data_IF_764698031786
#
_entry.id   IF_764698031786
#
_cell.length_a   1.000
_cell.length_b   1.000
_cell.length_c   1.000
_cell.angle_alpha   90.00
_cell.angle_beta   90.00
_cell.angle_gamma   90.00
#
_symmetry.space_group_name_H-M   'P 1'
#
loop_
_entity.id
_entity.type
_entity.pdbx_description
1 polymer ?
#
# COMPACT_ATOMS: atom_id res chain seq x y z
N UNK A 1 72.43 -27.69 -37.21
CA UNK A 1 71.29 -26.70 -37.10
C UNK A 1 70.35 -26.08 -37.96
N UNK A 2 69.74 -26.95 -37.93
CA UNK A 2 68.44 -26.59 -39.20
C UNK A 2 68.19 -24.85 -39.27
N UNK A 3 68.27 -24.50 -40.86
CA UNK A 3 67.68 -22.87 -40.75
C UNK A 3 66.54 -22.63 -40.34
N UNK A 4 65.39 -24.33 -39.97
CA UNK A 4 64.15 -23.34 -39.23
C UNK A 4 64.24 -22.74 -37.76
N UNK A 5 64.91 -23.39 -37.33
CA UNK A 5 65.16 -23.48 -35.91
C UNK A 5 66.16 -22.53 -35.62
N UNK A 6 67.12 -21.57 -36.06
CA UNK A 6 67.64 -20.55 -36.12
C UNK A 6 66.45 -18.80 -36.53
N UNK A 7 65.58 -19.59 -37.26
CA UNK A 7 64.26 -18.23 -37.73
C UNK A 7 63.56 -17.91 -36.64
N UNK A 8 63.42 -18.97 -35.76
CA UNK A 8 62.50 -19.28 -34.26
C UNK A 8 63.25 -18.45 -33.19
N UNK A 9 64.58 -18.98 -32.89
CA UNK A 9 65.38 -17.52 -32.07
C UNK A 9 65.29 -16.52 -32.45
N UNK A 10 65.69 -16.01 -33.71
CA UNK A 10 65.40 -14.50 -34.46
C UNK A 10 64.25 -13.70 -33.88
N UNK A 11 63.06 -14.74 -34.20
CA UNK A 11 62.12 -14.07 -33.81
C UNK A 11 61.55 -13.70 -32.37
N UNK A 12 61.80 -14.84 -31.95
CA UNK A 12 61.65 -14.69 -30.23
C UNK A 12 62.44 -13.21 -29.49
N UNK A 13 64.07 -13.24 -30.31
CA UNK A 13 64.67 -12.18 -29.59
C UNK A 13 63.80 -10.98 -30.06
N UNK A 14 63.37 -11.09 -31.16
CA UNK A 14 63.13 -9.63 -32.01
C UNK A 14 61.38 -9.48 -30.83
N UNK A 15 61.14 -10.30 -30.23
CA UNK A 15 59.82 -9.79 -29.69
C UNK A 15 59.93 -9.53 -28.49
N UNK A 16 61.09 -9.81 -27.55
CA UNK A 16 61.27 -9.67 -26.25
C UNK A 16 62.08 -8.42 -25.93
N UNK A 17 63.07 -7.64 -27.88
CA UNK A 17 63.31 -6.42 -27.38
C UNK A 17 62.55 -5.82 -27.78
N UNK A 18 61.18 -5.81 -28.29
CA UNK A 18 59.71 -4.96 -28.62
C UNK A 18 59.35 -4.72 -27.47
N UNK A 19 59.17 -5.53 -26.50
CA UNK A 19 58.50 -5.74 -24.97
C UNK A 19 59.29 -5.27 -23.95
N UNK A 20 60.63 -5.01 -24.12
CA UNK A 20 61.51 -4.20 -23.56
C UNK A 20 61.56 -2.71 -24.07
N UNK A 21 61.21 -2.50 -25.26
CA UNK A 21 61.21 -1.18 -25.22
C UNK A 21 59.83 -0.34 -24.97
N UNK A 22 59.04 -0.89 -24.71
CA UNK A 22 57.83 -0.13 -24.64
C UNK A 22 57.87 0.17 -23.42
N UNK A 23 58.60 -0.07 -22.21
CA UNK A 23 58.72 0.62 -20.52
C UNK A 23 59.54 1.36 -20.20
N UNK A 24 59.91 2.19 -21.37
CA UNK A 24 60.79 4.09 -20.87
C UNK A 24 59.52 4.88 -21.59
N UNK A 25 58.02 4.77 -21.20
CA UNK A 25 57.57 6.21 -21.43
C UNK A 25 57.72 7.35 -19.98
N UNK A 26 57.43 8.64 -20.37
CA UNK A 26 58.05 9.21 -19.79
C UNK A 26 57.24 9.39 -18.05
N UNK A 27 58.23 9.76 -17.43
CA UNK A 27 57.52 9.25 -15.93
C UNK A 27 56.17 10.27 -15.69
N UNK A 28 54.98 9.74 -15.53
CA UNK A 28 54.05 10.42 -14.93
C UNK A 28 53.71 11.38 -13.98
N UNK A 29 53.73 12.71 -14.31
CA UNK A 29 53.75 13.78 -13.16
C UNK A 29 53.14 12.80 -11.94
N UNK A 30 52.91 12.88 -10.98
CA UNK A 30 52.33 12.51 -9.71
C UNK A 30 50.94 13.52 -9.75
N UNK A 31 49.49 12.92 -9.96
CA UNK A 31 48.68 13.41 -10.06
C UNK A 31 48.36 13.62 -8.54
N UNK A 32 47.75 14.77 -7.80
CA UNK A 32 47.67 15.03 -6.79
C UNK A 32 46.53 13.94 -6.36
N UNK A 33 46.63 13.04 -4.90
CA UNK A 33 45.51 12.05 -4.71
C UNK A 33 43.87 12.68 -5.16
N UNK A 34 43.14 12.64 -5.52
CA UNK A 34 41.43 12.44 -5.50
C UNK A 34 41.15 12.41 -4.40
N UNK A 35 40.68 13.62 -3.69
CA UNK A 35 40.58 12.81 -2.46
C UNK A 35 38.89 11.78 -3.11
N UNK A 36 39.07 10.88 -1.97
CA UNK A 36 38.10 10.17 -2.34
C UNK A 36 36.53 10.91 -1.63
N UNK A 37 35.56 10.43 -2.86
CA UNK A 37 34.25 10.77 -2.81
C UNK A 37 33.72 10.85 -1.10
N UNK A 38 33.74 12.21 -0.13
CA UNK A 38 33.25 12.15 0.65
C UNK A 38 31.95 10.92 0.94
N UNK A 39 31.41 10.45 2.00
CA UNK A 39 30.36 10.06 2.06
C UNK A 39 29.32 10.26 2.00
N UNK A 40 28.59 10.63 0.67
CA UNK A 40 27.39 10.81 0.66
C UNK A 40 26.17 10.68 1.69
N UNK A 41 26.17 11.61 2.74
CA UNK A 41 25.50 11.57 3.66
C UNK A 41 23.70 11.03 3.61
N UNK A 42 23.53 10.17 4.34
CA UNK A 42 22.57 9.24 4.02
C UNK A 42 21.54 10.26 3.56
N UNK A 43 20.39 10.32 2.81
CA UNK A 43 19.60 11.55 2.75
C UNK A 43 18.80 11.41 4.20
N UNK A 44 18.75 12.76 4.59
CA UNK A 44 18.11 12.72 5.98
C UNK A 44 16.61 12.78 5.69
N UNK A 45 16.29 12.01 6.73
CA UNK A 45 14.71 10.94 7.12
C UNK A 45 13.82 12.02 7.03
N UNK A 46 13.23 11.60 5.75
CA UNK A 46 11.44 12.50 5.90
C UNK A 46 11.47 13.40 7.03
N UNK A 47 10.96 14.74 6.93
CA UNK A 47 10.48 14.98 8.25
C UNK A 47 9.33 14.71 8.51
N UNK A 48 9.22 13.93 9.61
CA UNK A 48 7.68 13.36 9.79
C UNK A 48 7.06 14.57 10.38
N UNK A 49 6.15 14.63 10.47
CA UNK A 49 4.85 15.79 10.55
C UNK A 49 5.38 15.85 12.04
N UNK A 50 5.29 17.10 12.76
CA UNK A 50 4.99 16.82 14.15
C UNK A 50 3.46 16.22 14.72
N UNK A 51 3.22 15.77 15.78
CA UNK A 51 2.11 14.55 16.26
C UNK A 51 1.12 15.74 16.13
N UNK A 52 -0.19 15.30 15.33
CA UNK A 52 -1.12 16.50 15.55
C UNK A 52 -1.65 16.71 16.85
N UNK A 53 -2.22 17.87 16.88
CA UNK A 53 -2.98 18.18 18.51
C UNK A 53 -3.51 16.63 18.92
N UNK A 54 -3.66 16.26 20.44
CA UNK A 54 -4.12 15.18 21.05
C UNK A 54 -5.75 15.41 20.40
N UNK A 55 -6.57 14.83 19.44
CA UNK A 55 -7.89 15.12 19.35
C UNK A 55 -8.34 14.35 20.75
N UNK A 56 -9.36 15.13 21.25
CA UNK A 56 -10.31 14.09 22.63
C UNK A 56 -11.13 12.99 22.13
N UNK A 57 -9.92 12.57 22.79
CA UNK A 57 -10.83 10.79 22.50
C UNK A 57 -12.52 10.44 22.96
N UNK A 58 -13.38 11.07 21.78
CA UNK A 58 -14.57 9.98 21.65
C UNK A 58 -14.91 9.05 21.53
N UNK A 59 -15.19 8.59 22.42
CA UNK A 59 -15.85 6.63 22.24
C UNK A 59 -16.15 6.57 21.22
N UNK A 60 -15.82 5.88 20.73
CA UNK A 60 -15.97 5.40 19.34
C UNK A 60 -17.28 4.35 19.81
N UNK A 61 -18.32 4.46 18.83
CA UNK A 61 -19.90 3.81 18.86
C UNK A 61 -19.49 2.13 19.05
N UNK A 62 -20.02 1.26 19.99
CA UNK A 62 -20.06 0.27 20.33
C UNK A 62 -20.70 -0.10 18.69
N UNK A 63 -19.74 -1.36 18.32
CA UNK A 63 -20.57 -2.49 17.62
C UNK A 63 -21.41 -3.42 17.90
N UNK A 64 -22.78 -3.59 16.88
CA UNK A 64 -23.59 -4.77 17.62
C UNK A 64 -22.85 -5.51 17.13
N UNK A 65 -24.08 -6.39 18.10
CA UNK A 65 -22.82 -7.86 18.24
C UNK A 65 -23.62 -8.58 16.90
N UNK A 66 -22.17 -9.54 16.29
CA UNK A 66 -22.69 -9.90 14.40
C UNK A 66 -23.46 -11.19 15.41
N UNK A 67 -24.08 -12.11 14.46
CA UNK A 67 -24.66 -13.20 14.74
C UNK A 67 -22.97 -14.33 13.90
N UNK A 68 -22.43 -14.78 15.13
CA UNK A 68 -21.46 -15.66 14.64
C UNK A 68 -21.71 -17.13 14.93
N UNK A 69 -22.85 -17.53 14.35
CA UNK A 69 -23.29 -18.58 14.28
C UNK A 69 -22.08 -19.72 13.85
N UNK A 70 -22.00 -20.73 14.62
CA UNK A 70 -20.94 -21.96 14.00
C UNK A 70 -21.53 -22.62 12.74
N UNK A 71 -20.65 -22.81 12.00
CA UNK A 71 -20.73 -23.26 10.55
C UNK A 71 -21.05 -24.76 10.76
N UNK A 72 -21.92 -25.43 9.70
CA UNK A 72 -21.76 -26.96 9.62
C UNK A 72 -20.19 -27.85 9.51
N UNK A 73 -19.62 -26.94 8.51
CA UNK A 73 -18.23 -27.02 8.35
C UNK A 73 -17.39 -27.05 9.05
N UNK A 74 -17.61 -26.20 10.43
CA UNK A 74 -16.75 -25.66 11.42
C UNK A 74 -15.91 -26.79 11.80
N UNK A 75 -14.17 -26.33 11.85
CA UNK A 75 -13.32 -27.08 12.15
C UNK A 75 -12.83 -27.81 13.77
N UNK A 76 -12.35 -28.60 13.90
CA UNK A 76 -11.80 -29.42 15.48
C UNK A 76 -9.86 -29.29 14.88
N UNK A 77 -9.21 -28.77 15.56
CA UNK A 77 -8.00 -28.91 15.23
C UNK A 77 -7.23 -29.11 16.64
N UNK A 78 -6.36 -29.92 16.44
CA UNK A 78 -5.47 -30.53 17.81
C UNK A 78 -4.89 -28.84 18.45
N UNK A 79 -3.97 -29.34 19.48
CA UNK A 79 -2.88 -28.66 20.01
C UNK A 79 -1.89 -28.70 19.11
N UNK A 80 -0.92 -27.78 19.02
CA UNK A 80 0.22 -27.35 17.88
C UNK A 80 -0.18 -27.13 16.16
N UNK A 81 -1.24 -27.91 15.99
CA UNK A 81 -1.73 -27.64 14.55
C UNK A 81 -2.22 -25.78 14.59
N UNK A 82 -2.21 -25.40 13.38
CA UNK A 82 -2.49 -23.99 12.88
C UNK A 82 -4.46 -23.75 13.48
N UNK A 83 -4.69 -22.72 13.63
CA UNK A 83 -5.77 -22.36 13.98
C UNK A 83 -6.18 -23.14 15.81
N UNK A 84 -4.75 -23.74 16.13
CA UNK A 84 -5.25 -23.98 18.05
C UNK A 84 -4.95 -22.78 18.88
N UNK A 85 -5.95 -23.09 20.03
CA UNK A 85 -5.30 -21.59 20.69
C UNK A 85 -4.08 -21.47 21.18
N UNK A 86 -3.05 -22.10 20.80
CA UNK A 86 -1.71 -22.40 21.14
C UNK A 86 -0.75 -22.08 19.63
N UNK A 87 -1.78 -22.00 18.73
CA UNK A 87 -0.66 -21.52 17.32
C UNK A 87 -2.00 -20.83 16.43
N UNK A 88 -2.75 -19.81 16.75
CA UNK A 88 -3.70 -18.96 16.25
C UNK A 88 -3.30 -19.20 14.53
N UNK A 89 -3.78 -18.76 14.04
CA UNK A 89 -4.41 -18.11 12.29
C UNK A 89 -3.96 -16.46 12.67
N UNK A 90 -2.83 -15.72 12.07
CA UNK A 90 -2.60 -14.72 12.22
C UNK A 90 -3.17 -13.94 10.81
N UNK A 91 -3.97 -13.26 11.71
CA UNK A 91 -4.33 -12.36 10.62
C UNK A 91 -3.80 -10.40 10.49
N UNK A 92 -3.49 -9.92 9.25
CA UNK A 92 -2.05 -9.45 9.25
C UNK A 92 -3.55 -8.31 8.17
N UNK A 93 -3.30 -6.67 9.04
CA UNK A 93 -3.82 -5.48 8.57
C UNK A 93 -2.82 -4.55 7.76
N UNK A 94 -2.56 -4.16 6.65
CA UNK A 94 -1.69 -3.05 6.71
C UNK A 94 -2.17 -1.38 7.27
N UNK A 95 -1.48 -0.57 7.84
CA UNK A 95 -1.41 0.40 8.49
C UNK A 95 -2.14 1.55 7.46
N UNK A 96 -3.00 1.16 7.24
CA UNK A 96 -3.34 2.70 5.85
C UNK A 96 -4.00 3.89 6.71
N UNK A 97 -5.13 4.19 8.25
CA UNK A 97 -5.46 4.62 8.89
C UNK A 97 -5.46 4.09 10.40
N UNK A 98 -5.57 4.84 11.07
CA UNK A 98 -5.31 4.77 12.93
C UNK A 98 -5.58 3.41 12.53
N UNK A 99 -4.34 3.20 13.59
CA UNK A 99 -3.78 1.76 13.88
C UNK A 99 -5.00 0.72 14.96
N UNK A 100 -5.66 1.96 15.75
CA UNK A 100 -6.54 1.56 17.22
C UNK A 100 -7.99 0.90 16.37
N UNK A 101 -8.30 1.94 15.65
CA UNK A 101 -9.66 2.01 14.64
C UNK A 101 -9.36 0.03 14.31
N UNK A 102 -8.45 -0.15 13.23
CA UNK A 102 -7.79 -1.55 12.33
C UNK A 102 -7.89 -2.79 13.73
N UNK A 103 -7.25 -2.43 14.53
CA UNK A 103 -6.99 -3.40 15.58
C UNK A 103 -8.63 -3.91 15.97
N UNK A 104 -9.68 -2.66 16.58
CA UNK A 104 -10.59 -2.76 17.33
C UNK A 104 -11.54 -4.02 16.06
N UNK A 105 -11.62 -3.33 14.85
CA UNK A 105 -12.45 -3.97 14.08
C UNK A 105 -11.66 -4.92 13.33
N UNK A 106 -10.40 -5.29 13.19
CA UNK A 106 -9.90 -6.75 13.25
C UNK A 106 -10.23 -7.88 14.65
N UNK A 107 -10.24 -7.48 15.61
CA UNK A 107 -10.82 -8.39 17.28
C UNK A 107 -11.52 -8.71 16.59
N UNK A 108 -12.74 -8.10 16.51
CA UNK A 108 -14.09 -8.47 16.56
C UNK A 108 -14.29 -9.06 15.25
N UNK A 109 -13.68 -8.85 14.49
CA UNK A 109 -14.06 -10.16 13.55
C UNK A 109 -13.03 -11.57 13.54
N UNK A 110 -11.73 -11.60 13.98
CA UNK A 110 -11.76 -12.31 14.53
C UNK A 110 -12.16 -13.58 15.75
N UNK A 111 -13.03 -12.65 16.49
CA UNK A 111 -13.68 -13.50 17.19
C UNK A 111 -14.77 -13.91 16.68
N UNK A 112 -15.50 -13.19 15.80
CA UNK A 112 -16.77 -14.21 15.50
C UNK A 112 -16.08 -14.93 14.12
N UNK A 113 -15.27 -14.69 13.58
CA UNK A 113 -14.78 -16.18 12.99
C UNK A 113 -14.38 -17.21 13.41
N UNK A 114 -13.96 -16.75 14.79
CA UNK A 114 -13.29 -17.87 15.73
C UNK A 114 -14.50 -18.78 16.32
N UNK A 115 -15.86 -18.27 16.45
CA UNK A 115 -17.01 -18.96 17.18
C UNK A 115 -17.54 -19.18 15.52
N UNK A 116 -17.73 -19.21 14.32
CA UNK A 116 -18.07 -19.40 12.88
C UNK A 116 -17.30 -20.62 12.83
N UNK A 117 -16.29 -21.02 12.63
CA UNK A 117 -15.10 -21.54 11.87
C UNK A 117 -14.65 -22.90 13.24
N UNK A 118 -14.33 -22.54 14.43
CA UNK A 118 -14.01 -23.46 14.84
C UNK A 118 -12.72 -23.22 15.74
N UNK A 119 -11.65 -22.18 14.77
CA UNK A 119 -10.35 -21.97 14.54
C UNK A 119 -9.90 -20.68 15.72
N UNK A 120 -8.63 -20.77 16.07
CA UNK A 120 -8.65 -19.66 16.90
C UNK A 120 -7.60 -18.25 15.68
N UNK A 121 -8.08 -16.93 15.67
CA UNK A 121 -7.52 -15.98 15.20
C UNK A 121 -6.19 -14.88 16.31
N UNK A 122 -5.66 -14.51 15.48
CA UNK A 122 -4.90 -13.47 16.27
C UNK A 122 -5.05 -12.23 14.85
N UNK A 123 -4.73 -10.90 15.70
CA UNK A 123 -4.81 -9.79 14.78
C UNK A 123 -3.31 -9.24 14.64
N UNK A 124 -2.82 -8.86 13.81
CA UNK A 124 -1.52 -7.82 14.11
C UNK A 124 -2.05 -7.02 12.72
N UNK A 125 -1.67 -5.70 13.28
CA UNK A 125 -1.25 -4.36 12.36
C UNK A 125 0.16 -4.28 12.10
N UNK A 126 0.22 -4.14 11.01
CA UNK A 126 1.75 -3.72 10.61
C UNK A 126 2.27 -2.38 10.93
N UNK A 127 3.53 -2.14 10.70
CA UNK A 127 3.95 -0.80 11.34
C UNK A 127 4.48 -0.22 9.70
N UNK A 128 4.57 -1.09 8.56
CA UNK A 128 4.39 -0.22 7.49
C UNK A 128 4.01 -1.43 6.32
N UNK A 129 2.95 -1.29 5.09
CA UNK A 129 3.15 -1.67 4.01
C UNK A 129 4.01 -2.62 4.07
N UNK A 130 5.35 -2.42 3.80
CA UNK A 130 6.49 -3.64 3.50
C UNK A 130 6.74 -4.44 4.95
N UNK A 131 6.50 -3.95 6.07
CA UNK A 131 6.22 -5.32 7.04
C UNK A 131 5.39 -5.74 7.17
N UNK A 132 4.58 -5.79 6.64
CA UNK A 132 3.04 -6.90 6.44
C UNK A 132 3.03 -7.42 5.13
N UNK A 133 3.98 -6.87 4.26
CA UNK A 133 3.77 -8.05 2.91
C UNK A 133 5.14 -9.35 3.38
N UNK A 134 6.37 -8.63 4.25
CA UNK A 134 7.05 -9.62 4.50
C UNK A 134 6.80 -10.33 5.89
N UNK A 135 5.87 -10.05 6.43
CA UNK A 135 4.90 -10.68 7.56
C UNK A 135 4.47 -12.03 7.14
N UNK A 136 3.55 -11.90 5.69
CA UNK A 136 3.00 -12.76 5.02
C UNK A 136 3.85 -13.79 3.93
N UNK A 137 5.22 -13.12 3.41
CA UNK A 137 6.14 -13.78 3.29
C UNK A 137 7.32 -14.57 3.72
N UNK A 138 7.41 -14.71 4.96
CA UNK A 138 7.88 -14.79 6.44
C UNK A 138 7.14 -16.26 6.82
N UNK A 139 5.94 -16.42 6.60
CA UNK A 139 4.84 -17.17 7.15
C UNK A 139 4.86 -16.74 8.84
N UNK A 140 4.53 -15.71 8.99
CA UNK A 140 4.83 -15.22 10.78
C UNK A 140 2.90 -14.27 10.41
N UNK A 141 2.15 -14.39 9.27
CA UNK A 141 1.03 -13.67 9.23
C UNK A 141 0.36 -15.06 7.85
N UNK A 142 -1.20 -15.48 8.41
CA UNK A 142 -1.51 -16.13 7.38
C UNK A 142 -2.45 -15.98 6.64
N UNK A 143 -3.12 -14.98 6.61
CA UNK A 143 -4.21 -14.04 5.89
C UNK A 143 -3.85 -12.74 6.46
N UNK A 144 -4.20 -11.58 4.84
CA UNK A 144 -3.81 -10.52 4.77
C UNK A 144 -4.65 -9.61 4.40
N UNK A 145 -5.02 -8.38 4.96
CA UNK A 145 -5.56 -7.08 3.80
C UNK A 145 -4.85 -6.61 3.57
N UNK A 146 -3.97 -6.84 2.72
CA UNK A 146 -3.25 -6.17 2.00
C UNK A 146 -3.86 -4.83 0.95
N UNK A 147 -3.14 -4.25 0.80
CA UNK A 147 -3.11 -2.82 0.00
C UNK A 147 -3.30 -3.40 -1.27
N UNK A 148 -3.83 -2.87 -2.52
CA UNK A 148 -3.83 -3.13 -3.70
C UNK A 148 -2.32 -3.23 -4.23
N UNK A 149 -1.04 -2.27 -4.01
CA UNK A 149 0.04 -2.67 -4.07
C UNK A 149 0.85 -3.36 -3.72
N UNK A 150 0.33 -4.00 -2.50
CA UNK A 150 1.07 -4.86 -1.77
C UNK A 150 1.00 -5.84 -1.66
N UNK A 151 -0.71 -6.54 -2.22
CA UNK A 151 -1.11 -7.71 -2.57
C UNK A 151 -0.05 -7.95 -4.05
N UNK A 152 -0.06 -7.02 -4.89
CA UNK A 152 0.32 -7.43 -6.27
C UNK A 152 1.78 -7.87 -5.88
N UNK A 153 2.47 -7.09 -5.02
CA UNK A 153 3.72 -7.32 -4.99
C UNK A 153 3.98 -8.22 -4.00
N UNK A 154 3.16 -8.71 -2.91
CA UNK A 154 3.19 -9.85 -2.23
C UNK A 154 3.20 -11.14 -3.11
N UNK A 155 2.19 -11.32 -4.20
CA UNK A 155 1.75 -11.99 -5.18
C UNK A 155 3.15 -12.57 -6.05
N UNK A 156 3.66 -11.60 -6.47
CA UNK A 156 5.31 -11.74 -6.87
C UNK A 156 6.31 -12.43 -6.50
N UNK A 157 6.60 -11.90 -5.19
CA UNK A 157 7.74 -11.78 -4.69
C UNK A 157 7.51 -13.45 -3.91
N UNK A 158 6.04 -13.76 -2.92
CA UNK A 158 5.82 -14.86 -2.54
C UNK A 158 4.79 -15.89 -2.55
N UNK A 159 4.42 -15.46 -3.86
CA UNK A 159 3.12 -16.31 -4.67
C UNK A 159 1.85 -16.39 -3.70
N UNK A 160 1.66 -15.19 -2.79
CA UNK A 160 0.54 -15.09 -2.24
C UNK A 160 -0.91 -15.71 -2.82
N UNK A 161 -1.85 -16.04 -1.75
CA UNK A 161 -3.40 -16.87 -3.03
C UNK A 161 -4.08 -14.88 -2.65
N UNK A 162 -4.66 -14.59 -3.67
CA UNK A 162 -5.59 -13.39 -3.86
C UNK A 162 -6.90 -13.92 -4.14
N UNK A 163 -7.93 -14.21 -2.94
CA UNK A 163 -8.55 -14.91 -2.86
C UNK A 163 -9.88 -14.37 -2.81
N UNK A 164 -10.43 -12.80 -2.49
CA UNK A 164 -11.36 -12.14 -2.55
C UNK A 164 -11.12 -10.34 -3.20
N UNK A 165 -11.52 -10.17 -3.37
CA UNK A 165 -11.72 -7.88 -3.96
C UNK A 165 -12.60 -7.91 -2.91
N UNK A 166 -12.64 -6.58 -2.56
CA UNK A 166 -13.62 -5.85 -1.56
C UNK A 166 -14.61 -5.21 -2.45
N UNK A 167 -15.32 -4.88 -2.37
CA UNK A 167 -16.44 -3.57 -3.05
C UNK A 167 -16.89 -2.97 -2.36
N UNK A 168 -16.70 -1.50 -2.67
CA UNK A 168 -17.17 -0.42 -1.84
C UNK A 168 -18.52 0.01 -2.33
N UNK A 169 -19.28 0.70 -1.85
CA UNK A 169 -19.72 2.11 -2.58
C UNK A 169 -19.26 3.11 -2.96
N UNK A 170 -19.42 3.33 -4.54
CA UNK A 170 -18.71 4.22 -4.90
C UNK A 170 -18.77 5.91 -4.66
N UNK A 171 -17.99 6.55 -4.84
CA UNK A 171 -18.02 8.12 -4.04
C UNK A 171 -18.13 8.26 -3.00
N UNK A 172 -18.52 9.46 -2.50
CA UNK A 172 -18.60 9.89 -1.25
C UNK A 172 -19.65 10.07 -0.55
N UNK A 173 -19.61 9.55 1.29
CA UNK A 173 -21.28 9.12 1.71
C UNK A 173 -21.47 11.09 1.86
N UNK A 174 -22.24 11.36 1.79
CA UNK A 174 -23.26 12.39 2.24
C UNK A 174 -23.62 12.66 4.20
N UNK A 175 -24.06 13.64 4.65
CA UNK A 175 -24.79 13.57 6.00
C UNK A 175 -25.92 12.47 5.92
N UNK A 176 -26.74 12.60 4.88
CA UNK A 176 -28.59 12.14 4.74
C UNK A 176 -28.26 10.34 4.50
N UNK A 177 -26.53 9.98 4.30
CA UNK A 177 -26.61 8.48 4.21
C UNK A 177 -25.94 8.20 2.47
N UNK A 178 -26.50 9.03 1.69
CA UNK A 178 -26.51 8.94 0.41
C UNK A 178 -25.02 8.80 -0.16
N UNK A 179 -24.78 8.98 -1.19
CA UNK A 179 -23.66 8.76 -2.40
C UNK A 179 -23.63 9.89 -3.07
N UNK A 180 -22.63 10.54 -3.97
CA UNK A 180 -22.30 11.22 -4.24
C UNK A 180 -20.59 11.37 -4.83
N UNK A 181 -20.52 11.86 -6.09
CA UNK A 181 -19.28 11.86 -6.80
C UNK A 181 -19.36 13.37 -7.49
N UNK A 182 -17.72 13.33 -7.81
CA UNK A 182 -17.82 15.21 -8.45
C UNK A 182 -18.01 15.08 -10.01
N UNK A 183 -18.55 16.36 -10.11
CA UNK A 183 -18.50 15.90 -11.57
C UNK A 183 -17.72 16.07 -12.96
N UNK A 184 -16.65 16.14 -12.55
CA UNK A 184 -15.48 16.34 -13.05
C UNK A 184 -14.93 14.35 -12.82
N UNK A 185 -15.46 14.00 -11.63
CA UNK A 185 -15.02 12.72 -12.09
C UNK A 185 -15.93 11.62 -13.20
N UNK A 186 -15.34 10.55 -14.14
CA UNK A 186 -15.34 10.46 -15.26
C UNK A 186 -16.58 9.07 -15.11
N UNK A 187 -16.58 8.07 -13.72
CA UNK A 187 -17.29 7.43 -12.92
C UNK A 187 -18.38 8.16 -12.01
N UNK A 188 -18.94 9.14 -12.10
CA UNK A 188 -19.66 9.92 -11.45
C UNK A 188 -21.49 9.44 -11.35
N UNK A 189 -21.54 8.42 -12.37
CA UNK A 189 -22.56 8.02 -12.72
C UNK A 189 -22.81 6.16 -11.89
N UNK A 190 -21.86 6.04 -11.28
CA UNK A 190 -21.51 5.00 -10.13
C UNK A 190 -21.91 5.48 -8.78
N UNK A 191 -21.91 6.71 -8.54
CA UNK A 191 -22.34 7.06 -6.97
C UNK A 191 -23.35 5.91 -6.42
N UNK A 192 -22.54 5.65 -5.24
CA UNK A 192 -23.76 4.82 -4.50
C UNK A 192 -24.07 3.28 -4.99
N UNK A 193 -23.71 3.04 -6.14
CA UNK A 193 -23.29 1.57 -6.87
C UNK A 193 -21.81 0.52 -5.75
N UNK A 194 -22.18 -0.40 -5.94
CA UNK A 194 -20.71 -1.50 -5.48
C UNK A 194 -19.87 -1.36 -6.35
N UNK A 195 -18.85 -1.31 -6.36
CA UNK A 195 -17.61 -1.29 -7.00
C UNK A 195 -16.48 -1.90 -6.40
N UNK A 196 -15.87 -2.73 -7.36
CA UNK A 196 -14.25 -3.74 -6.70
C UNK A 196 -13.14 -2.71 -7.21
N UNK A 197 -13.17 -1.73 -7.13
CA UNK A 197 -12.00 -0.23 -7.37
C UNK A 197 -12.66 0.52 -6.56
N UNK A 198 -11.45 1.46 -6.64
CA UNK A 198 -11.68 3.26 -6.15
C UNK A 198 -10.41 3.85 -7.05
N UNK A 199 -10.70 4.92 -6.66
CA UNK A 199 -9.69 6.36 -7.15
C UNK A 199 -8.77 6.42 -5.60
N UNK A 200 -7.80 7.54 -6.13
CA UNK A 200 -7.12 8.54 -5.27
C UNK A 200 -7.78 9.71 -5.54
N UNK A 201 -7.76 10.37 -4.24
CA UNK A 201 -8.54 11.78 -4.61
C UNK A 201 -7.46 12.44 -3.98
N UNK A 202 -7.39 13.81 -4.88
CA UNK A 202 -6.24 15.02 -4.87
C UNK A 202 -7.05 16.24 -3.93
N UNK A 203 -6.50 16.68 -3.33
CA UNK A 203 -7.30 17.60 -2.14
C UNK A 203 -6.53 18.60 -1.60
N UNK A 204 -6.61 20.03 -1.30
CA UNK A 204 -6.60 20.96 -1.33
C UNK A 204 -7.27 21.80 0.00
N UNK A 205 -6.49 22.92 0.59
CA UNK A 205 -7.40 23.85 1.30
C UNK A 205 -8.28 24.88 0.72
N UNK A 206 -9.67 24.80 0.98
CA UNK A 206 -10.72 25.76 0.18
C UNK A 206 -10.21 26.94 0.22
N UNK A 207 -10.44 27.57 -1.19
CA UNK A 207 -10.07 28.85 -1.45
C UNK A 207 -8.22 28.89 -1.27
N UNK A 208 -7.89 27.74 -1.91
CA UNK A 208 -6.45 28.03 -1.89
C UNK A 208 -5.75 28.40 -3.57
N UNK A 209 -6.82 28.58 -4.38
CA UNK A 209 -6.30 28.56 -5.78
C UNK A 209 -6.05 27.16 -6.42
N UNK A 210 -5.38 26.40 -5.93
CA UNK A 210 -4.89 25.02 -6.32
C UNK A 210 -5.66 24.21 -7.04
N UNK A 211 -6.04 23.97 -8.55
CA UNK A 211 -7.48 23.53 -9.17
C UNK A 211 -6.63 22.37 -10.29
N UNK A 212 -5.48 22.31 -10.21
CA UNK A 212 -4.95 21.48 -11.21
C UNK A 212 -3.50 20.53 -10.21
N UNK A 213 -3.19 19.18 -10.61
CA UNK A 213 -2.49 18.42 -10.50
C UNK A 213 -1.09 19.53 -10.92
N UNK A 214 -0.82 20.74 -12.11
CA UNK A 214 0.12 21.56 -12.39
C UNK A 214 0.13 22.29 -11.20
N UNK A 215 -0.72 22.44 -10.30
CA UNK A 215 -0.35 23.97 -9.55
C UNK A 215 -0.28 23.32 -8.47
N UNK A 216 0.24 22.55 -8.17
CA UNK A 216 0.86 21.67 -6.61
C UNK A 216 2.58 21.26 -7.18
N UNK A 217 2.48 22.36 -8.18
CA UNK A 217 4.50 22.11 -8.79
C UNK A 217 5.17 23.52 -7.59
N UNK A 218 6.09 23.72 -6.86
CA UNK A 218 6.77 24.40 -5.83
C UNK A 218 5.73 24.36 -4.42
N UNK A 219 4.83 23.86 -4.30
CA UNK A 219 4.19 23.62 -3.17
C UNK A 219 4.08 22.43 -2.05
N UNK A 220 3.79 22.50 -0.50
CA UNK A 220 3.89 21.78 -0.14
C UNK A 220 2.86 20.31 -0.10
N UNK A 221 3.45 19.13 -0.26
CA UNK A 221 2.28 18.34 -0.45
C UNK A 221 2.58 16.65 -0.03
N UNK A 222 1.54 16.64 0.82
CA UNK A 222 1.22 15.28 1.86
C UNK A 222 0.82 14.40 1.28
N UNK A 223 1.92 13.09 1.04
CA UNK A 223 1.52 11.88 0.32
C UNK A 223 1.27 10.72 1.42
N UNK A 224 0.29 10.06 1.78
CA UNK A 224 0.38 8.52 3.06
C UNK A 224 0.95 8.08 3.38
N UNK A 225 1.89 7.33 2.64
CA UNK A 225 2.70 6.69 2.61
C UNK A 225 3.34 6.26 1.51
N UNK A 226 4.80 5.55 1.68
CA UNK A 226 6.02 4.98 0.69
C UNK A 226 5.57 3.92 -0.16
N UNK A 227 4.27 2.91 0.52
CA UNK A 227 3.88 1.60 0.26
C UNK A 227 1.94 1.74 -0.22
N UNK A 228 1.89 2.99 -0.17
CA UNK A 228 0.39 3.57 -0.08
C UNK A 228 0.53 3.18 -1.85
N UNK A 229 -1.00 2.25 -1.91
CA UNK A 229 -1.34 2.30 -3.53
C UNK A 229 -1.87 3.97 -3.93
N UNK A 230 -2.28 3.97 -3.24
CA UNK A 230 -3.48 5.39 -4.02
C UNK A 230 -2.80 6.76 -2.99
N UNK A 231 -2.31 6.62 -2.43
CA UNK A 231 -1.69 7.84 -1.11
C UNK A 231 0.11 7.97 -1.58
N UNK A 232 0.81 6.93 -2.67
CA UNK A 232 1.93 6.92 -2.63
C UNK A 232 2.06 6.39 -3.95
N UNK A 233 2.57 5.08 -4.29
CA UNK A 233 2.36 4.79 -5.75
C UNK A 233 1.94 5.35 -6.75
N UNK A 234 0.59 5.56 -7.20
CA UNK A 234 -0.16 5.72 -8.09
C UNK A 234 0.15 7.45 -8.19
N UNK A 235 0.27 8.36 -7.26
CA UNK A 235 -0.02 9.85 -7.45
C UNK A 235 1.40 9.96 -7.76
N UNK A 236 2.71 9.53 -7.24
CA UNK A 236 4.04 9.45 -7.22
C UNK A 236 4.65 9.18 -8.95
N UNK A 237 3.75 8.34 -9.33
CA UNK A 237 3.69 7.59 -10.97
C UNK A 237 3.13 9.14 -11.72
N UNK A 238 1.69 9.29 -11.47
CA UNK A 238 0.92 10.47 -11.82
C UNK A 238 1.69 11.62 -12.10
N UNK A 239 2.37 12.02 -11.12
CA UNK A 239 3.18 13.23 -11.06
C UNK A 239 4.50 13.53 -11.87
N UNK A 240 5.32 11.94 -12.01
CA UNK A 240 6.36 11.81 -13.20
C UNK A 240 5.69 11.53 -14.14
N UNK A 241 4.77 11.10 -14.63
CA UNK A 241 4.07 11.30 -16.22
C UNK A 241 3.87 12.64 -16.16
N UNK A 242 3.12 13.43 -15.87
CA UNK A 242 3.29 14.97 -15.78
C UNK A 242 4.25 15.83 -16.18
N UNK A 243 5.51 15.23 -15.60
CA UNK A 243 6.99 15.59 -15.96
C UNK A 243 7.39 16.82 -14.59
N UNK A 244 6.73 16.33 -13.60
CA UNK A 244 6.96 16.66 -11.96
C UNK A 244 7.16 15.77 -11.44
N UNK A 245 8.49 15.83 -10.75
CA UNK A 245 9.64 15.13 -9.93
C UNK A 245 8.99 15.50 -8.88
N UNK A 246 8.09 14.51 -7.59
CA UNK A 246 7.68 14.77 -6.36
C UNK A 246 8.76 15.11 -5.47
N UNK A 247 10.09 14.79 -5.52
CA UNK A 247 11.43 15.10 -4.72
C UNK A 247 11.81 16.54 -4.99
N UNK A 248 12.07 16.87 -6.04
CA UNK A 248 12.70 17.94 -6.64
C UNK A 248 11.69 19.61 -6.78
N UNK A 249 10.82 18.97 -7.99
CA UNK A 249 9.50 20.11 -7.93
C UNK A 249 8.51 20.30 -7.02
N UNK A 250 8.60 19.55 -5.66
CA UNK A 250 7.26 19.83 -4.75
C UNK A 250 7.94 19.52 -3.02
N UNK A 251 7.59 20.28 -2.24
CA UNK A 251 8.13 19.95 -0.74
C UNK A 251 7.32 18.74 -0.38
N UNK A 252 8.18 17.66 -1.09
CA UNK A 252 6.76 16.49 -0.80
C UNK A 252 7.26 15.56 0.82
N UNK A 253 6.09 14.93 1.78
CA UNK A 253 6.25 14.76 2.80
C UNK A 253 5.36 13.62 3.07
N UNK A 254 5.44 12.76 3.68
CA UNK A 254 4.69 11.27 3.84
C UNK A 254 3.95 11.51 5.57
N UNK A 255 2.40 11.55 5.21
CA UNK A 255 1.81 11.80 6.35
C UNK A 255 2.03 10.88 7.98
N UNK A 256 2.09 9.25 7.22
CA UNK A 256 2.09 8.27 7.74
C UNK A 256 0.63 7.79 7.59
N UNK A 257 -0.68 8.23 7.27
CA UNK A 257 -1.84 7.83 6.87
C UNK A 257 -2.68 8.25 6.02
N UNK A 258 -3.81 7.83 5.67
CA UNK A 258 -4.40 8.70 4.74
C UNK A 258 -5.36 9.52 5.68
N UNK A 259 -6.00 9.18 6.79
CA UNK A 259 -6.46 10.74 7.53
C UNK A 259 -5.57 11.63 8.07
N UNK A 260 -4.52 11.09 8.49
CA UNK A 260 -3.13 11.77 8.76
C UNK A 260 -2.80 12.94 7.99
N UNK A 261 -2.76 12.75 6.30
CA UNK A 261 -2.74 13.29 5.40
C UNK A 261 -3.67 14.27 4.74
N UNK A 262 -5.12 13.99 5.01
CA UNK A 262 -6.55 14.62 5.09
C UNK A 262 -6.01 15.84 6.25
N UNK A 263 -5.46 15.51 7.50
CA UNK A 263 -5.76 16.19 8.91
C UNK A 263 -4.63 17.34 8.45
N UNK A 264 -3.19 16.86 7.54
CA UNK A 264 -2.14 18.15 7.73
C UNK A 264 -2.58 18.88 6.12
N UNK A 265 -3.48 18.74 5.20
CA UNK A 265 -3.74 19.62 4.83
C UNK A 265 -5.35 20.94 5.40
N UNK A 266 -5.94 20.09 6.13
CA UNK A 266 -6.88 20.72 7.07
C UNK A 266 -6.35 22.36 8.09
N UNK A 267 -5.35 21.67 8.91
CA UNK A 267 -4.37 22.33 9.33
C UNK A 267 -3.52 23.34 8.93
N UNK A 268 -3.06 23.26 7.59
CA UNK A 268 -2.52 23.97 6.71
C UNK A 268 -1.18 23.68 6.52
N UNK A 269 -0.15 22.47 6.87
CA UNK A 269 0.75 22.35 7.07
C UNK A 269 1.13 21.78 5.77
N UNK A 270 0.14 21.09 5.07
CA UNK A 270 0.60 21.08 3.44
C UNK A 270 -0.54 21.66 2.33
N UNK A 271 0.00 22.40 1.46
CA UNK A 271 -0.65 23.36 0.35
C UNK A 271 -2.14 22.10 -0.11
N UNK A 272 -1.76 20.68 -0.45
CA UNK A 272 -1.97 20.26 -0.65
C UNK A 272 -1.95 18.54 -0.46
N UNK A 273 -2.56 17.58 -0.94
CA UNK A 273 -2.56 16.55 -0.37
C UNK A 273 -3.17 15.13 -1.22
N UNK A 274 -3.20 14.07 -0.82
CA UNK A 274 -3.79 12.72 -1.92
C UNK A 274 -4.48 11.63 -0.94
N UNK A 275 -5.16 10.72 -1.14
CA UNK A 275 -5.68 9.55 -0.13
C UNK A 275 -6.28 8.47 -0.99
N UNK A 276 -6.75 7.60 -0.27
CA UNK A 276 -8.31 7.26 -1.04
C UNK A 276 -9.54 7.90 -1.14
N UNK A 277 -10.50 7.77 -1.80
CA UNK A 277 -11.76 8.24 -2.48
C UNK A 277 -12.27 7.95 -0.87
N UNK A 278 -12.91 9.21 -0.50
CA UNK A 278 -13.94 9.45 0.04
C UNK A 278 -13.11 9.60 2.11
N UNK A 279 -12.55 10.09 1.92
CA UNK A 279 -11.21 9.80 3.04
C UNK A 279 -12.21 10.63 4.30
N UNK A 280 -12.57 12.41 3.47
CA UNK A 280 -13.22 13.05 4.97
C UNK A 280 -14.18 12.62 5.03
N UNK A 281 -15.26 12.04 4.77
CA UNK A 281 -16.61 11.12 4.99
C UNK A 281 -16.78 9.98 5.17
N UNK A 282 -15.46 8.79 5.06
CA UNK A 282 -15.31 7.50 5.33
C UNK A 282 -15.34 7.49 6.81
N UNK A 283 -16.40 6.69 7.13
CA UNK A 283 -16.50 6.55 8.60
C UNK A 283 -15.52 5.51 9.31
N UNK A 284 -14.82 4.73 8.60
CA UNK A 284 -13.21 4.10 9.39
C UNK A 284 -12.24 5.07 9.39
N UNK A 285 -12.34 6.10 8.68
CA UNK A 285 -11.52 7.30 9.24
C UNK A 285 -11.77 7.93 10.42
N UNK A 286 -13.05 8.43 10.45
CA UNK A 286 -13.60 9.17 11.63
C UNK A 286 -13.33 10.70 11.81
N UNK A 287 -12.93 11.27 10.22
CA UNK A 287 -13.05 12.48 10.46
C UNK A 287 -14.06 13.34 10.83
N UNK A 288 -14.69 13.39 10.03
CA UNK A 288 -16.21 13.91 9.78
C UNK A 288 -16.58 14.06 11.26
N UNK A 289 -16.68 13.09 12.62
CA UNK A 289 -16.54 13.48 13.48
C UNK A 289 -15.97 13.76 14.55
N UNK A 290 -14.35 14.05 14.17
CA UNK A 290 -13.67 14.68 14.80
C UNK A 290 -13.23 16.19 14.18
N UNK A 291 -13.23 16.30 12.90
CA UNK A 291 -13.08 17.95 12.42
C UNK A 291 -14.57 17.95 11.54
N UNK A 292 -15.53 18.47 12.04
CA UNK A 292 -17.30 18.64 11.56
C UNK A 292 -17.14 19.40 9.98
N UNK A 293 -16.29 20.41 10.73
CA UNK A 293 -15.88 21.33 9.34
C UNK A 293 -15.02 21.12 8.24
N UNK A 294 -14.44 19.97 8.20
CA UNK A 294 -13.54 19.18 7.68
C UNK A 294 -13.80 19.35 6.13
N UNK A 295 -14.97 18.60 5.44
CA UNK A 295 -15.42 19.05 4.37
C UNK A 295 -15.49 20.40 3.49
N UNK A 296 -15.95 21.36 4.33
CA UNK A 296 -16.11 22.99 3.99
C UNK A 296 -14.56 23.18 4.10
N UNK A 297 -13.66 23.17 4.49
CA UNK A 297 -12.15 23.27 4.42
C UNK A 297 -11.23 22.54 3.67
N UNK A 298 -11.48 21.32 3.16
CA UNK A 298 -10.62 20.74 2.49
C UNK A 298 -11.29 20.22 1.40
N UNK A 299 -11.11 20.41 0.21
CA UNK A 299 -11.70 20.15 -1.16
C UNK A 299 -11.23 19.62 -1.95
N UNK A 300 -11.65 18.01 -2.79
CA UNK A 300 -10.64 17.99 -3.68
C UNK A 300 -11.46 18.36 -5.05
N UNK A 301 -10.13 18.86 -5.45
CA UNK A 301 -9.80 19.13 -7.35
C UNK A 301 -9.47 18.56 -8.13
N UNK A 302 -9.28 17.14 -7.81
CA UNK A 302 -9.03 15.79 -8.76
C UNK A 302 -8.97 14.51 -8.61
N UNK A 303 -9.52 13.59 -9.23
CA UNK A 303 -9.43 12.01 -9.10
C UNK A 303 -8.27 11.80 -9.85
N UNK A 304 -7.71 10.65 -9.55
CA UNK A 304 -6.92 9.84 -10.19
C UNK A 304 -7.61 8.86 -11.20
N UNK A 305 -6.93 7.33 -11.30
CA UNK A 305 -7.46 6.37 -12.24
C UNK A 305 -7.66 5.21 -11.18
N UNK A 306 -8.39 4.69 -11.89
CA UNK A 306 -9.08 3.37 -11.00
C UNK A 306 -7.74 2.31 -10.51
N UNK A 307 -7.80 1.91 -9.00
CA UNK A 307 -7.40 1.25 -8.60
C UNK A 307 -8.25 0.00 -8.30
N UNK A 308 -7.92 -1.39 -7.80
CA UNK A 308 -8.78 -2.67 -7.47
C UNK A 308 -9.04 -2.31 -6.27
N UNK A 309 -9.62 -2.60 -5.76
CA UNK A 309 -9.96 -2.42 -4.42
C UNK A 309 -8.93 -3.56 -3.83
N UNK A 310 -8.58 -3.61 -2.31
CA UNK A 310 -7.99 -4.34 -1.51
C UNK A 310 -8.70 -5.76 -1.50
N UNK A 311 -8.22 -6.25 -0.41
CA UNK A 311 -9.26 -7.66 -0.06
C UNK A 311 -8.52 -8.42 0.70
N UNK A 312 -8.55 -9.68 0.36
CA UNK A 312 -8.51 -10.77 1.38
C UNK A 312 -6.96 -12.07 0.60
N UNK A 313 -6.20 -12.22 1.15
CA UNK A 313 -5.03 -12.66 0.75
C UNK A 313 -4.54 -13.81 1.55
N UNK A 314 -4.08 -15.00 1.28
CA UNK A 314 -3.58 -16.26 2.11
C UNK A 314 -2.18 -16.40 1.58
N UNK A 315 -1.26 -16.83 3.10
CA UNK A 315 -0.44 -17.16 2.43
C UNK A 315 0.17 -18.02 1.31
N UNK A 316 1.00 -18.98 0.81
CA UNK A 316 1.13 -19.77 -0.06
C UNK A 316 1.43 -21.07 0.86
N UNK A 317 0.53 -22.05 0.13
CA UNK A 317 0.94 -23.64 0.92
C UNK A 317 -0.47 -23.90 2.01
N UNK A 318 -1.12 -22.67 2.36
CA UNK A 318 -2.16 -22.51 3.61
C UNK A 318 -3.18 -23.74 3.53
N UNK A 319 -3.26 -24.50 4.53
CA UNK A 319 -4.29 -25.60 4.33
C UNK A 319 -5.35 -25.16 3.18
N UNK A 320 -6.16 -25.70 2.50
CA UNK A 320 -7.32 -25.41 1.76
C UNK A 320 -8.50 -25.50 2.46
N UNK A 321 -8.57 -26.72 3.66
CA UNK A 321 -10.02 -26.82 4.65
C UNK A 321 -9.92 -24.88 5.97
N UNK A 322 -8.52 -24.47 6.02
CA UNK A 322 -8.91 -23.30 6.66
C UNK A 322 -8.86 -22.41 5.55
N UNK A 323 -8.74 -22.50 4.67
CA UNK A 323 -8.99 -21.68 3.35
C UNK A 323 -10.49 -21.41 3.26
N UNK A 324 -10.80 -22.52 3.07
CA UNK A 324 -11.93 -22.29 2.46
C UNK A 324 -13.61 -22.29 3.90
N UNK A 325 -13.17 -22.69 4.92
CA UNK A 325 -14.23 -22.26 5.78
C UNK A 325 -13.90 -20.72 6.45
N UNK A 326 -12.39 -20.20 6.47
CA UNK A 326 -11.98 -18.92 6.54
C UNK A 326 -13.26 -17.81 5.71
N UNK A 327 -12.57 -18.27 4.31
CA UNK A 327 -13.48 -17.29 3.71
C UNK A 327 -15.26 -17.87 3.50
N UNK A 328 -15.66 -18.85 3.91
CA UNK A 328 -17.34 -19.17 3.76
C UNK A 328 -17.33 -18.03 5.06
N UNK A 329 -16.65 -18.23 6.02
CA UNK A 329 -17.46 -17.37 7.29
C UNK A 329 -17.03 -15.96 7.29
N UNK A 330 -16.08 -15.59 6.58
CA UNK A 330 -16.03 -14.26 6.08
C UNK A 330 -16.86 -13.78 5.38
N UNK A 331 -17.86 -14.18 4.33
CA UNK A 331 -18.66 -14.22 2.98
C UNK A 331 -20.12 -14.27 4.06
N UNK A 332 -20.57 -15.01 4.78
CA UNK A 332 -21.31 -15.09 5.38
C UNK A 332 -21.22 -13.87 6.78
N UNK A 333 -20.55 -13.99 7.42
CA UNK A 333 -20.48 -12.73 7.92
C UNK A 333 -20.88 -11.44 7.55
N UNK A 334 -20.46 -11.14 6.18
CA UNK A 334 -20.53 -10.11 5.05
C UNK A 334 -22.40 -10.28 4.82
N UNK A 335 -22.91 -10.96 5.30
CA UNK A 335 -24.30 -10.91 4.38
C UNK A 335 -24.96 -10.64 5.77
N UNK A 336 -24.74 -10.93 6.58
CA UNK A 336 -25.09 -10.50 8.41
C UNK A 336 -25.26 -8.83 8.39
N UNK A 337 -26.46 -8.25 9.07
CA UNK A 337 -25.68 -6.59 8.71
C UNK A 337 -24.99 -6.06 9.86
N UNK A 338 -24.92 -6.99 11.12
CA UNK A 338 -23.85 -6.72 12.35
C UNK A 338 -22.64 -7.00 12.08
N UNK A 339 -22.74 -8.49 11.16
CA UNK A 339 -21.39 -8.42 10.62
C UNK A 339 -20.71 -7.96 9.70
N UNK A 340 -21.68 -7.37 8.80
CA UNK A 340 -20.82 -6.07 7.73
C UNK A 340 -20.77 -4.93 8.43
N UNK A 341 -21.04 -4.54 9.17
CA UNK A 341 -20.98 -3.30 10.48
C UNK A 341 -19.63 -3.49 10.92
N UNK A 342 -19.23 -4.64 11.47
CA UNK A 342 -17.96 -5.46 11.52
C UNK A 342 -16.90 -5.40 10.84
N UNK A 343 -16.80 -5.80 9.80
CA UNK A 343 -15.62 -5.63 8.51
C UNK A 343 -15.59 -4.40 7.95
N UNK A 344 -16.91 -3.99 8.13
CA UNK A 344 -16.94 -2.47 7.45
C UNK A 344 -16.15 -1.29 8.34
N UNK A 345 -16.10 -1.41 9.86
CA UNK A 345 -15.19 -0.72 10.55
C UNK A 345 -13.81 -0.71 10.56
N UNK A 346 -13.34 -1.89 9.50
CA UNK A 346 -11.87 -2.01 9.36
C UNK A 346 -11.03 -1.38 8.11
N UNK A 347 -12.14 -0.83 7.41
CA UNK A 347 -11.37 -0.76 5.79
C UNK A 347 -12.93 0.14 5.01
N UNK A 348 -14.09 0.51 5.36
CA UNK A 348 -15.47 0.62 4.54
C UNK A 348 -15.66 -0.59 3.76
N UNK A 349 -15.27 -2.04 4.28
CA UNK A 349 -16.27 -2.30 2.78
C UNK A 349 -17.58 -3.00 3.30
N UNK A 350 -18.00 -2.87 1.80
CA UNK A 350 -19.55 -2.87 1.73
C UNK A 350 -19.72 -4.52 1.31
N UNK A 351 -19.09 -4.99 0.38
CA UNK A 351 -19.08 -6.38 0.42
C UNK A 351 -17.60 -7.12 -0.76
N UNK A 352 -17.73 -8.36 -0.83
CA UNK A 352 -16.54 -9.27 -0.91
C UNK A 352 -17.51 -9.76 -1.89
N UNK A 353 -16.63 -9.79 -3.64
CA UNK A 353 -16.29 -10.91 -4.34
C UNK A 353 -15.24 -11.77 -4.93
N UNK A 354 -15.35 -13.36 -5.54
CA UNK A 354 -13.99 -13.66 -5.83
C UNK A 354 -12.99 -12.87 -6.35
N UNK A 355 -11.96 -13.16 -6.05
CA UNK A 355 -10.97 -12.69 -6.82
C UNK A 355 -10.52 -13.31 -7.92
N UNK A 356 -10.42 -12.45 -9.36
CA UNK A 356 -10.14 -12.92 -10.55
C UNK A 356 -8.91 -11.91 -10.55
N UNK A 357 -7.65 -12.86 -10.57
CA UNK A 357 -6.37 -11.77 -10.70
C UNK A 357 -6.17 -11.03 -12.07
N UNK A 358 -6.75 -12.22 -13.28
CA UNK A 358 -6.58 -11.72 -14.91
C UNK A 358 -7.31 -9.87 -14.89
N UNK A 359 -8.69 -10.45 -13.88
CA UNK A 359 -9.47 -9.18 -14.82
C UNK A 359 -9.36 -7.85 -13.45
N UNK A 360 -8.92 -8.40 -12.19
CA UNK A 360 -8.19 -7.09 -11.36
C UNK A 360 -7.02 -6.60 -11.36
N UNK A 361 -6.03 -7.43 -11.79
CA UNK A 361 -5.05 -7.10 -11.25
C UNK A 361 -3.93 -7.00 -11.71
N UNK A 362 -4.32 -7.75 -13.15
CA UNK A 362 -3.65 -7.96 -14.51
C UNK A 362 -3.65 -6.23 -14.87
N UNK A 363 -4.96 -5.73 -15.51
CA UNK A 363 -4.59 -4.60 -15.81
C UNK A 363 -4.45 -3.28 -15.04
N UNK A 364 -4.05 -3.65 -13.72
CA UNK A 364 -3.44 -3.13 -12.82
C UNK A 364 -2.15 -3.18 -12.67
N UNK A 365 -0.97 -3.97 -13.01
CA UNK A 365 -0.15 -4.19 -13.10
C UNK A 365 0.34 -3.71 -14.55
N UNK A 366 -0.07 -3.90 -15.37
CA UNK A 366 0.28 -2.75 -17.18
C UNK A 366 0.38 -1.20 -16.94
N UNK A 367 -0.78 -0.83 -16.27
CA UNK A 367 -0.91 0.37 -15.44
C UNK A 367 -0.05 0.71 -15.02
N UNK A 368 0.72 0.47 -13.84
CA UNK A 368 2.20 0.69 -13.08
C UNK A 368 3.26 0.79 -13.73
N UNK A 369 3.64 -0.78 -14.94
CA UNK A 369 4.35 -0.56 -15.86
C UNK A 369 4.76 0.30 -16.60
N UNK A 370 3.27 1.07 -17.17
CA UNK A 370 3.01 2.43 -18.24
C UNK A 370 3.68 3.85 -17.68
N UNK A 371 3.19 3.73 -16.24
CA UNK A 371 3.54 4.54 -15.79
C UNK A 371 4.62 4.84 -14.68
N UNK A 372 5.88 3.67 -15.45
CA UNK A 372 7.20 3.90 -14.80
C UNK A 372 7.43 2.73 -13.83
N UNK A 373 6.42 2.70 -13.20
CA UNK A 373 7.16 1.61 -12.32
C UNK A 373 6.59 0.01 -12.07
N UNK A 374 8.04 -0.77 -12.25
CA UNK A 374 8.27 -1.65 -12.49
C UNK A 374 8.53 -2.48 -10.98
N UNK A 375 7.30 -3.35 -10.85
CA UNK A 375 6.91 -4.31 -9.27
C UNK A 375 7.87 -5.50 -9.16
N UNK A 376 8.58 -5.87 -10.35
CA UNK A 376 9.67 -7.07 -10.57
C UNK A 376 10.87 -6.07 -10.20
N UNK A 377 11.02 -4.99 -10.16
CA UNK A 377 12.47 -4.23 -9.74
C UNK A 377 12.48 -4.67 -8.36
N UNK A 378 11.29 -4.24 -7.80
CA UNK A 378 11.18 -3.99 -6.15
C UNK A 378 11.13 -5.25 -5.69
N UNK A 379 10.87 -6.60 -6.13
CA UNK A 379 11.07 -8.19 -5.51
C UNK A 379 11.84 -8.03 -5.48
N UNK A 380 13.46 -7.65 -6.00
CA UNK A 380 14.58 -8.05 -6.17
C UNK A 380 15.34 -7.15 -4.96
N UNK A 381 14.95 -5.94 -4.32
CA UNK A 381 15.47 -5.27 -3.30
C UNK A 381 14.98 -6.12 -1.89
#
# INVERSE_FOLDING_TARGET
MNARRMSYLLVAVLVIVTVLLSACGPAATPVPPTKAPEPTKPPAPAATLPPAPAATKTPLPALAPAKCDKLPSALTVAAGQLGAPDKPIVIEFVPSVDVGLITRGGQAMAECLGKMTGLTYKVEAGTSEAASIEAMGGGKAHMGFLNTFSALLAKQKYDVDVVLVAQRKYGFQKADGTYAAFDFDPDKDLAGKLASFYKPEYYTKAGSGIKTLQDVKGKSFCFTSAGSTSGGIIPRATFKAMGIDPDKDMKSTYAGGHDKAAIAVYNGDCDAGVAFMDVLTDKATNLASKFPDIAQKVTVFQVGDRIPNDGLQYIKGLDPKIKDITTAALLAMMADPAGNAVVKSIYNYDAFEVADYAKYYAPFDELLKKAGVDVSKLVKQ
#
